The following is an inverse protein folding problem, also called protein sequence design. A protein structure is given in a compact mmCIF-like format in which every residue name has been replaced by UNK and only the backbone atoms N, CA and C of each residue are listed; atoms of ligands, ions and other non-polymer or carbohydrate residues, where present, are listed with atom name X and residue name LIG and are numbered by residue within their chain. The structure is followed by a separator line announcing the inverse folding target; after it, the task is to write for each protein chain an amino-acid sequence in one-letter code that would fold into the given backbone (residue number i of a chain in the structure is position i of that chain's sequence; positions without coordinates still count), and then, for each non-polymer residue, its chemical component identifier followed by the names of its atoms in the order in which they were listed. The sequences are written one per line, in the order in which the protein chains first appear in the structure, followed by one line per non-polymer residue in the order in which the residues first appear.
data_IF_030376411767
#
_entry.id   IF_030376411767
#
_cell.length_a   1.000
_cell.length_b   1.000
_cell.length_c   1.000
_cell.angle_alpha   90.00
_cell.angle_beta   90.00
_cell.angle_gamma   90.00
#
_symmetry.space_group_name_H-M   'P 1'
#
loop_
_entity.id
_entity.type
_entity.pdbx_description
1 polymer ?
#
# COMPACT_ATOMS: atom_id res chain seq x y z
N UNK A 1 17.95 -12.23 25.52
CA UNK A 1 16.79 -11.78 24.50
C UNK A 1 17.02 -13.08 23.26
N UNK A 2 15.68 -12.52 22.40
CA UNK A 2 15.47 -13.45 21.22
C UNK A 2 16.71 -12.83 19.89
N UNK A 3 17.15 -14.08 19.46
CA UNK A 3 18.48 -14.08 18.52
C UNK A 3 18.06 -13.86 17.11
N UNK A 4 16.38 -14.82 16.97
CA UNK A 4 15.79 -14.32 15.96
C UNK A 4 14.31 -14.09 15.51
N UNK A 5 13.98 -13.86 14.67
CA UNK A 5 12.52 -13.75 14.48
C UNK A 5 11.98 -15.07 13.73
N UNK A 6 11.04 -16.28 14.25
CA UNK A 6 10.83 -17.42 14.00
C UNK A 6 9.36 -17.24 12.74
N UNK A 7 9.66 -17.24 11.73
CA UNK A 7 8.39 -17.69 11.00
C UNK A 7 7.45 -19.33 11.41
N UNK A 8 6.53 -18.85 11.66
CA UNK A 8 5.42 -19.73 12.43
C UNK A 8 4.87 -20.33 11.10
N UNK A 9 5.29 -21.84 11.24
CA UNK A 9 5.03 -23.02 10.11
C UNK A 9 4.73 -22.28 8.74
N UNK A 10 4.17 -23.19 7.92
CA UNK A 10 3.79 -22.83 6.40
C UNK A 10 2.99 -21.71 5.94
N UNK A 11 3.13 -19.93 6.50
CA UNK A 11 2.11 -19.44 6.82
C UNK A 11 2.57 -18.45 6.26
N UNK A 12 3.58 -18.14 5.33
CA UNK A 12 4.34 -17.03 4.96
C UNK A 12 3.72 -16.92 3.07
N UNK A 13 3.29 -16.27 3.08
CA UNK A 13 2.75 -15.96 1.48
C UNK A 13 3.64 -14.85 1.16
N UNK A 14 3.22 -13.75 0.41
CA UNK A 14 3.54 -12.99 -0.39
C UNK A 14 2.81 -11.61 0.40
N UNK A 15 1.77 -12.21 0.61
CA UNK A 15 0.49 -10.96 1.50
C UNK A 15 0.36 -11.27 2.82
N UNK A 16 1.18 -12.36 3.84
CA UNK A 16 0.10 -12.65 4.75
C UNK A 16 1.87 -13.36 5.67
N UNK A 17 1.79 -13.34 6.70
CA UNK A 17 2.77 -13.44 7.56
C UNK A 17 2.86 -13.53 9.24
N UNK A 18 3.07 -14.76 9.72
CA UNK A 18 3.40 -14.74 10.98
C UNK A 18 4.12 -15.36 11.56
N UNK A 19 4.95 -14.63 12.60
CA UNK A 19 6.27 -14.21 13.19
C UNK A 19 6.18 -14.77 14.99
N UNK A 20 7.32 -15.48 15.12
CA UNK A 20 7.06 -15.33 16.64
C UNK A 20 8.52 -15.03 16.88
N UNK A 21 8.90 -14.38 17.89
CA UNK A 21 10.17 -13.90 19.20
C UNK A 21 9.81 -14.63 20.36
N UNK A 22 10.71 -15.23 20.98
CA UNK A 22 11.20 -15.50 22.73
C UNK A 22 12.97 -16.02 22.63
N UNK A 23 12.76 -15.74 23.87
CA UNK A 23 12.41 -15.09 25.01
C UNK A 23 12.74 -13.73 25.02
N UNK A 24 11.79 -12.69 25.48
CA UNK A 24 11.78 -11.61 25.84
C UNK A 24 11.92 -11.18 27.46
N UNK A 25 11.92 -10.25 27.89
CA UNK A 25 12.02 -9.97 29.38
C UNK A 25 10.73 -9.43 29.90
N UNK A 26 10.27 -9.69 30.95
CA UNK A 26 8.72 -9.23 30.88
C UNK A 26 7.92 -8.19 30.58
N UNK A 27 7.54 -7.76 29.66
CA UNK A 27 6.86 -6.58 29.58
C UNK A 27 7.45 -5.93 28.38
N UNK A 28 8.58 -6.15 27.77
CA UNK A 28 9.03 -5.88 26.67
C UNK A 28 8.62 -6.75 25.44
N UNK A 29 8.01 -7.86 25.77
CA UNK A 29 7.42 -8.10 24.25
C UNK A 29 6.27 -7.34 23.59
N UNK A 30 5.53 -6.56 24.52
CA UNK A 30 4.04 -5.56 24.54
C UNK A 30 5.09 -4.36 23.86
N UNK A 31 5.90 -3.92 24.72
CA UNK A 31 6.96 -2.50 23.99
C UNK A 31 7.41 -2.76 23.07
N UNK A 32 8.18 -4.01 22.45
CA UNK A 32 8.24 -4.21 20.85
C UNK A 32 7.12 -4.51 19.90
N UNK A 33 6.28 -5.43 20.37
CA UNK A 33 5.32 -5.42 19.49
C UNK A 33 4.28 -4.26 18.67
N UNK A 34 4.22 -3.20 20.23
CA UNK A 34 3.47 -1.95 19.83
C UNK A 34 4.39 -1.06 18.89
N UNK A 35 5.83 -1.19 19.12
CA UNK A 35 6.67 -0.62 18.28
C UNK A 35 6.86 -0.86 17.17
N UNK A 36 7.00 -2.21 16.73
CA UNK A 36 6.89 -3.04 15.61
C UNK A 36 5.75 -2.54 14.84
N UNK A 37 4.38 -2.29 15.64
CA UNK A 37 3.42 -2.40 14.62
C UNK A 37 3.08 -1.18 14.05
N UNK A 38 3.32 -0.10 14.96
CA UNK A 38 3.42 1.29 14.80
C UNK A 38 3.88 1.68 13.29
N UNK A 39 5.97 1.28 13.32
CA UNK A 39 6.61 1.65 12.19
C UNK A 39 6.15 0.79 11.01
N UNK A 40 5.57 -0.53 10.81
CA UNK A 40 4.92 -1.27 10.04
C UNK A 40 3.89 -0.46 9.32
N UNK A 41 3.04 0.10 10.18
CA UNK A 41 1.45 1.01 9.50
C UNK A 41 2.06 2.62 8.98
N UNK A 42 2.95 2.80 9.36
CA UNK A 42 3.21 4.41 8.92
C UNK A 42 4.73 4.31 8.33
N UNK A 43 6.10 3.62 8.31
CA UNK A 43 6.95 3.80 8.03
C UNK A 43 7.83 3.37 6.93
N UNK A 44 6.66 2.01 6.84
CA UNK A 44 7.44 1.16 5.09
C UNK A 44 6.70 2.16 4.34
N UNK A 45 7.54 2.13 2.98
CA UNK A 45 7.24 2.87 1.47
C UNK A 45 6.80 1.54 0.84
N UNK A 46 5.53 2.76 0.08
CA UNK A 46 5.04 1.75 -1.20
C UNK A 46 4.65 3.01 -1.93
N UNK A 47 3.93 2.95 -3.18
CA UNK A 47 3.64 3.75 -4.25
C UNK A 47 2.15 3.69 -4.24
N UNK A 48 1.84 4.98 -4.58
CA UNK A 48 0.37 5.15 -4.41
C UNK A 48 0.62 6.37 -5.82
N UNK A 49 -0.84 6.41 -6.28
CA UNK A 49 -1.30 7.41 -7.28
C UNK A 49 -1.62 8.58 -6.44
N UNK A 50 -0.78 9.93 -6.46
CA UNK A 50 -1.22 11.47 -6.14
C UNK A 50 -1.75 12.14 -6.80
N UNK A 51 -1.98 12.29 -8.55
CA UNK A 51 -2.81 12.55 -8.77
C UNK A 51 -2.99 12.22 -10.07
N UNK A 52 -4.82 12.92 -10.76
CA UNK A 52 -5.08 12.27 -12.12
C UNK A 52 -5.63 12.95 -12.46
N UNK A 53 -5.23 13.01 -13.98
CA UNK A 53 -6.52 14.48 -15.13
C UNK A 53 -6.89 13.25 -15.99
N UNK A 54 -8.16 13.29 -15.84
CA UNK A 54 -9.20 12.62 -16.52
C UNK A 54 -10.09 13.82 -17.49
N UNK A 55 -9.63 13.29 -18.84
CA UNK A 55 -10.63 14.24 -19.66
C UNK A 55 -11.62 14.56 -19.93
N UNK A 56 -11.93 15.91 -19.91
CA UNK A 56 -13.47 16.38 -20.11
C UNK A 56 -13.71 16.52 -18.57
N UNK A 57 -12.69 16.39 -17.54
CA UNK A 57 -13.01 16.64 -15.86
C UNK A 57 -11.86 17.88 -15.67
N UNK A 58 -12.43 18.81 -14.55
CA UNK A 58 -12.21 19.71 -14.12
C UNK A 58 -12.05 19.69 -12.63
N UNK A 59 -12.61 19.14 -11.86
CA UNK A 59 -12.47 18.96 -10.46
C UNK A 59 -13.49 17.30 -10.19
N UNK A 60 -12.99 16.77 -8.87
CA UNK A 60 -13.63 16.01 -8.88
C UNK A 60 -15.11 15.02 -8.30
N UNK A 61 -15.85 16.18 -8.31
CA UNK A 61 -17.16 16.25 -8.10
C UNK A 61 -17.91 15.55 -9.94
N UNK A 62 -16.84 16.19 -10.60
CA UNK A 62 -17.58 16.02 -12.00
C UNK A 62 -18.32 14.71 -12.58
N UNK A 63 -19.13 14.92 -13.59
CA UNK A 63 -19.94 13.42 -14.27
C UNK A 63 -18.74 13.60 -15.44
N UNK A 64 -18.35 11.86 -15.84
CA UNK A 64 -17.51 11.83 -16.82
C UNK A 64 -18.61 11.52 -17.98
N UNK A 65 -18.27 11.74 -18.91
CA UNK A 65 -19.37 11.90 -20.40
C UNK A 65 -19.15 10.36 -20.92
N UNK A 66 -20.43 9.74 -21.03
CA UNK A 66 -19.97 8.33 -21.30
C UNK A 66 -19.65 7.14 -20.61
N UNK A 67 -19.71 7.62 -18.90
CA UNK A 67 -19.16 6.78 -18.20
C UNK A 67 -20.09 6.60 -17.31
N UNK A 68 -20.35 5.68 -16.86
CA UNK A 68 -21.65 5.29 -15.76
C UNK A 68 -21.21 6.33 -14.08
N UNK A 69 -20.00 5.81 -13.52
CA UNK A 69 -19.53 6.25 -12.85
C UNK A 69 -18.77 7.67 -12.83
N UNK A 70 -18.80 8.82 -11.73
CA UNK A 70 -18.46 10.23 -11.77
C UNK A 70 -17.05 9.99 -11.61
N UNK A 71 -16.22 11.11 -11.24
CA UNK A 71 -15.06 11.35 -11.33
C UNK A 71 -14.62 10.91 -9.90
N UNK A 72 -15.53 10.98 -8.86
CA UNK A 72 -15.12 10.59 -7.47
C UNK A 72 -15.04 8.88 -7.33
N UNK A 73 -15.71 8.21 -7.78
CA UNK A 73 -15.58 6.77 -7.46
C UNK A 73 -14.90 5.81 -8.83
N UNK A 74 -14.39 6.92 -9.70
CA UNK A 74 -13.37 6.31 -10.36
C UNK A 74 -11.77 6.27 -9.68
N UNK A 75 -11.55 7.97 -9.05
CA UNK A 75 -10.72 7.76 -8.20
C UNK A 75 -10.62 7.23 -6.79
N UNK A 76 -11.53 6.58 -6.25
CA UNK A 76 -12.15 5.80 -5.08
C UNK A 76 -11.80 4.49 -5.73
N UNK A 77 -12.04 3.66 -7.12
CA UNK A 77 -11.45 2.59 -7.44
C UNK A 77 -9.84 2.34 -7.83
N UNK A 78 -9.21 3.41 -8.55
CA UNK A 78 -7.91 3.78 -8.98
C UNK A 78 -7.23 3.76 -7.33
N UNK A 79 -7.48 4.30 -6.39
CA UNK A 79 -6.55 4.34 -4.88
C UNK A 79 -6.79 3.17 -4.66
N UNK A 80 -7.56 1.77 -5.11
CA UNK A 80 -7.41 0.59 -4.33
C UNK A 80 -6.57 -0.36 -4.74
N UNK A 81 -5.82 0.19 -6.29
CA UNK A 81 -4.91 -0.79 -6.78
C UNK A 81 -3.80 -0.82 -6.18
N UNK A 82 -2.95 -1.69 -5.86
CA UNK A 82 -1.92 -1.77 -5.31
C UNK A 82 -0.85 -2.03 -6.92
N UNK A 83 0.05 -1.34 -6.80
CA UNK A 83 1.18 -0.86 -7.32
C UNK A 83 2.61 -1.38 -6.79
N UNK A 84 4.04 -2.15 -7.41
CA UNK A 84 5.30 -1.82 -7.14
C UNK A 84 5.51 -0.93 -7.96
N UNK A 85 6.64 -0.41 -7.17
CA UNK A 85 7.43 0.99 -8.29
C UNK A 85 8.88 0.15 -8.20
N UNK A 86 9.49 0.20 -9.33
CA UNK A 86 10.87 -0.04 -8.89
C UNK A 86 12.13 1.22 -9.57
N UNK A 87 12.23 1.48 -8.36
CA UNK A 87 13.27 2.93 -7.78
C UNK A 87 12.34 4.16 -7.53
N UNK A 88 13.04 5.24 -7.40
CA UNK A 88 12.36 6.35 -6.90
C UNK A 88 11.81 7.72 -7.87
N UNK A 89 12.02 7.52 -8.90
CA UNK A 89 11.43 8.44 -9.86
C UNK A 89 9.91 8.41 -9.82
N UNK A 90 9.35 9.26 -10.09
CA UNK A 90 7.69 9.56 -10.26
C UNK A 90 7.53 9.00 -11.87
N UNK A 91 6.48 8.17 -11.87
CA UNK A 91 5.57 7.66 -13.24
C UNK A 91 4.44 7.88 -13.64
N UNK A 92 4.34 8.22 -14.87
CA UNK A 92 2.68 8.37 -15.31
C UNK A 92 2.27 7.42 -15.78
N UNK A 93 1.32 6.77 -15.73
CA UNK A 93 0.25 5.65 -15.85
C UNK A 93 -1.01 6.17 -16.96
N UNK A 94 -1.59 5.66 -17.94
CA UNK A 94 -2.49 6.21 -18.56
C UNK A 94 -3.27 4.74 -19.01
N UNK A 95 -5.09 5.07 -19.05
CA UNK A 95 -5.39 4.01 -19.40
C UNK A 95 -6.43 5.06 -20.96
N UNK A 96 -6.65 4.19 -21.43
CA UNK A 96 -7.45 4.88 -22.88
C UNK A 96 -8.19 3.47 -23.70
N UNK A 97 -9.23 3.52 -23.32
CA UNK A 97 -10.65 2.86 -23.36
C UNK A 97 -11.43 4.08 -24.48
N UNK A 98 -12.05 3.50 -25.52
CA UNK A 98 -12.49 3.75 -26.64
C UNK A 98 -13.63 2.55 -26.80
N UNK A 99 -15.21 2.85 -26.59
CA UNK A 99 -15.80 1.98 -26.73
C UNK A 99 -16.36 1.46 -25.27
N UNK A 100 -17.66 0.67 -25.77
CA UNK A 100 -18.82 0.52 -24.71
C UNK A 100 -17.82 -1.00 -23.71
N UNK A 101 -17.55 -0.92 -22.52
CA UNK A 101 -17.06 -2.00 -21.76
C UNK A 101 -16.67 -1.49 -20.27
N UNK A 102 -16.14 -2.79 -19.67
CA UNK A 102 -15.81 -2.58 -18.14
C UNK A 102 -14.08 -1.61 -18.71
N UNK A 103 -13.63 -1.22 -17.04
CA UNK A 103 -11.99 -1.40 -17.50
C UNK A 103 -11.77 -1.07 -16.23
N UNK A 104 -10.72 -1.93 -16.27
CA UNK A 104 -10.30 -2.73 -14.94
C UNK A 104 -8.77 -2.20 -14.50
N UNK A 105 -8.25 -2.64 -13.71
CA UNK A 105 -6.29 -2.14 -13.51
C UNK A 105 -5.74 -3.13 -14.45
N UNK A 106 -6.11 -3.99 -15.18
CA UNK A 106 -5.56 -4.46 -16.87
C UNK A 106 -5.22 -3.74 -17.80
N UNK A 107 -6.50 -2.88 -17.47
CA UNK A 107 -6.38 -1.51 -18.97
C UNK A 107 -5.29 -0.65 -18.76
N UNK A 108 -4.33 -0.43 -17.80
CA UNK A 108 -3.41 0.20 -17.36
C UNK A 108 -1.74 0.18 -18.37
N UNK A 109 -1.94 0.82 -18.77
CA UNK A 109 -0.95 1.30 -20.03
C UNK A 109 0.36 1.84 -19.10
N UNK A 110 1.70 0.97 -18.62
CA UNK A 110 2.68 1.19 -17.67
C UNK A 110 4.10 0.84 -18.37
N UNK A 111 5.12 1.81 -17.68
CA UNK A 111 6.89 1.10 -18.14
C UNK A 111 7.22 0.08 -17.28
N UNK A 112 7.87 -0.52 -17.75
CA UNK A 112 8.85 -1.65 -16.77
C UNK A 112 8.94 -1.49 -15.48
N UNK A 113 9.26 -0.54 -15.04
CA UNK A 113 9.25 0.16 -13.95
C UNK A 113 8.51 0.36 -12.96
N UNK A 114 6.96 0.23 -13.41
CA UNK A 114 5.90 -0.07 -12.56
C UNK A 114 4.86 -1.86 -13.00
N UNK A 115 4.67 -2.46 -11.85
CA UNK A 115 4.37 -3.80 -12.02
C UNK A 115 2.61 -3.34 -11.15
N UNK A 116 1.32 -3.84 -11.57
CA UNK A 116 0.16 -3.54 -11.29
C UNK A 116 -0.08 -5.05 -10.66
N UNK A 117 -0.12 -5.50 -9.41
CA UNK A 117 0.00 -6.74 -8.68
C UNK A 117 -1.75 -7.15 -8.54
N UNK A 118 -2.64 -6.27 -9.22
CA UNK A 118 -3.99 -7.58 -9.07
C UNK A 118 -4.27 -6.46 -10.75
N UNK A 119 -4.69 -7.14 -11.30
CA UNK A 119 -5.41 -7.20 -12.48
C UNK A 119 -7.12 -6.74 -12.83
N UNK A 120 -7.48 -7.40 -11.87
CA UNK A 120 -9.00 -7.17 -11.36
C UNK A 120 -9.82 -6.21 -10.60
N UNK A 121 -9.03 -5.34 -10.41
CA UNK A 121 -9.67 -4.19 -9.84
C UNK A 121 -10.45 -3.44 -10.69
N UNK A 122 -11.46 -3.63 -10.24
CA UNK A 122 -13.12 -2.33 -11.37
C UNK A 122 -12.34 -0.80 -11.30
N UNK A 123 -12.40 -0.51 -11.96
CA UNK A 123 -12.65 1.09 -12.59
C UNK A 123 -14.07 1.66 -12.50
N UNK A 124 -13.79 1.45 -13.94
CA UNK A 124 -15.38 2.34 -14.35
C UNK A 124 -15.91 1.13 -15.82
N UNK A 125 -17.41 1.81 -15.99
CA UNK A 125 -17.96 0.82 -17.22
C UNK A 125 -18.19 2.12 -18.19
N UNK A 126 -17.56 2.19 -19.40
CA UNK A 126 -17.74 2.86 -20.35
C UNK A 126 -19.30 2.82 -21.35
N UNK A 127 -19.93 3.67 -21.64
CA UNK A 127 -21.17 3.48 -22.06
C UNK A 127 -21.13 3.44 -23.60
N UNK A 128 -22.38 2.95 -24.54
CA UNK A 128 -21.97 3.00 -26.29
C UNK A 128 -21.94 4.30 -26.55
N UNK A 129 -20.85 4.48 -27.38
CA UNK A 129 -20.03 5.37 -27.57
C UNK A 129 -19.60 6.58 -26.68
N UNK A 130 -18.92 6.40 -25.69
CA UNK A 130 -18.23 7.09 -24.78
C UNK A 130 -16.92 6.38 -24.99
N UNK A 131 -15.98 7.35 -24.49
CA UNK A 131 -14.66 7.26 -24.19
C UNK A 131 -14.33 7.57 -22.62
N UNK A 132 -13.21 6.76 -21.85
CA UNK A 132 -12.34 7.07 -20.89
C UNK A 132 -11.00 7.03 -21.21
N UNK A 133 -10.41 8.38 -21.05
CA UNK A 133 -8.75 8.62 -21.17
C UNK A 133 -8.18 9.45 -19.32
N UNK A 134 -7.46 8.44 -18.96
CA UNK A 134 -6.89 9.18 -17.70
C UNK A 134 -5.36 8.98 -17.72
N UNK A 135 -4.50 9.47 -17.36
CA UNK A 135 -3.61 9.83 -17.09
C UNK A 135 -3.35 10.52 -15.28
N UNK A 136 -2.17 9.41 -15.07
CA UNK A 136 -2.17 8.70 -13.05
C UNK A 136 -0.53 9.07 -12.94
N UNK A 137 -0.64 9.82 -11.93
CA UNK A 137 0.89 10.53 -11.43
C UNK A 137 0.84 9.43 -10.24
N UNK A 138 2.32 7.72 -10.53
CA UNK A 138 2.52 7.21 -9.41
C UNK A 138 3.77 7.92 -8.67
N UNK A 139 4.00 7.87 -7.39
CA UNK A 139 4.78 7.89 -6.98
C UNK A 139 5.42 6.68 -5.38
N UNK A 140 6.27 6.55 -4.88
CA UNK A 140 6.98 6.33 -3.94
C UNK A 140 6.67 7.34 -2.84
N UNK A 141 6.16 6.72 -1.72
CA UNK A 141 5.84 7.59 -0.71
C UNK A 141 6.08 6.94 1.09
N UNK A 142 5.84 6.95 1.84
CA UNK A 142 5.35 6.73 3.22
C UNK A 142 3.93 7.28 3.88
N UNK A 143 2.91 6.12 4.64
CA UNK A 143 1.89 6.59 5.12
C UNK A 143 0.97 7.60 4.39
N UNK A 144 0.94 8.06 4.76
CA UNK A 144 -0.82 9.03 4.45
C UNK A 144 -0.53 10.64 3.92
N UNK A 145 -0.51 11.33 2.60
CA UNK A 145 -0.24 12.24 2.53
C UNK A 145 -1.43 13.09 1.84
N UNK A 146 -2.10 13.97 2.67
CA UNK A 146 -3.25 14.56 1.87
C UNK A 146 -2.79 15.65 0.50
N UNK A 147 -3.81 15.34 -0.07
CA UNK A 147 -3.92 16.24 -1.58
C UNK A 147 -3.24 16.94 -1.78
N UNK A 148 -3.36 18.17 -1.12
CA UNK A 148 -2.61 19.20 -0.77
C UNK A 148 -1.25 19.76 -1.20
N UNK A 149 -0.52 18.22 -0.45
CA UNK A 149 1.03 17.72 -0.78
C UNK A 149 1.26 17.10 -1.60
N UNK A 150 0.50 16.87 -2.07
CA UNK A 150 0.68 15.95 -3.83
C UNK A 150 0.45 16.81 -5.03
N UNK A 151 0.73 18.40 -4.82
CA UNK A 151 0.50 19.58 -5.60
C UNK A 151 1.68 18.93 -6.14
N UNK A 152 1.80 19.06 -7.31
CA UNK A 152 3.54 19.05 -7.73
C UNK A 152 3.65 20.37 -8.87
N UNK A 153 4.66 21.17 -9.06
CA UNK A 153 4.53 22.21 -9.73
C UNK A 153 4.86 21.63 -11.41
N UNK A 154 5.19 20.60 -11.48
CA UNK A 154 5.94 19.89 -12.59
C UNK A 154 4.69 19.44 -13.45
N UNK A 155 3.77 19.20 -12.62
CA UNK A 155 2.44 18.27 -13.42
C UNK A 155 1.82 19.87 -14.58
N UNK A 156 1.40 19.12 -15.66
CA UNK A 156 0.29 19.81 -16.73
C UNK A 156 -1.32 20.36 -15.98
N UNK A 157 -1.27 21.48 -16.20
CA UNK A 157 -2.69 21.84 -16.47
C UNK A 157 -3.95 20.68 -16.63
N UNK A 158 -4.77 20.76 -15.55
CA UNK A 158 -5.55 20.08 -15.66
C UNK A 158 -5.87 18.51 -14.69
N UNK A 159 -4.35 18.39 -13.87
CA UNK A 159 -4.34 17.27 -13.11
C UNK A 159 -4.86 17.57 -11.87
N UNK A 160 -5.90 16.95 -11.04
CA UNK A 160 -6.25 16.88 -9.32
C UNK A 160 -5.34 16.22 -9.08
N UNK A 161 -4.87 16.96 -7.90
CA UNK A 161 -3.83 16.11 -6.71
C UNK A 161 -5.08 15.52 -5.93
N UNK A 162 -4.97 14.31 -5.31
CA UNK A 162 -5.58 13.17 -4.84
C UNK A 162 -4.78 13.16 -3.34
N UNK A 163 -5.58 12.55 -2.31
CA UNK A 163 -4.76 12.15 -1.22
C UNK A 163 -4.83 10.73 -1.62
N UNK A 164 -3.13 10.26 -0.95
CA UNK A 164 -2.29 9.04 -1.40
C UNK A 164 -1.97 8.42 0.01
N UNK A 165 -2.38 6.84 0.43
CA UNK A 165 -1.80 6.13 0.92
C UNK A 165 -1.24 5.12 0.37
N UNK A 166 0.05 5.75 0.97
CA UNK A 166 1.62 4.75 0.32
C UNK A 166 1.86 3.67 0.99
N UNK A 167 1.26 3.27 2.35
CA UNK A 167 1.87 2.04 3.03
C UNK A 167 1.42 1.05 2.80
N UNK A 168 2.38 -0.02 1.81
CA UNK A 168 1.89 -1.21 1.81
C UNK A 168 1.09 -2.46 2.88
N UNK A 169 1.62 -1.87 4.33
CA UNK A 169 1.12 -2.98 5.40
C UNK A 169 -0.62 -2.59 5.73
N UNK A 170 -1.51 -3.55 5.20
CA UNK A 170 -2.92 -3.33 5.27
C UNK A 170 -3.12 -3.82 6.72
N UNK A 171 -2.58 -4.82 7.65
CA UNK A 171 -2.81 -5.02 8.96
C UNK A 171 -1.89 -5.66 9.94
N UNK A 172 -1.66 -4.90 11.00
CA UNK A 172 -0.68 -5.40 11.90
C UNK A 172 -1.43 -6.06 12.87
N UNK A 173 -0.98 -6.85 13.22
CA UNK A 173 -1.77 -7.73 14.82
C UNK A 173 -0.61 -8.75 15.38
N UNK A 174 -0.70 -8.08 16.93
CA UNK A 174 0.56 -9.11 17.94
C UNK A 174 0.08 -9.20 18.85
N UNK A 175 0.67 -10.44 19.52
CA UNK A 175 -0.21 -10.66 21.26
C UNK A 175 0.83 -11.42 21.94
N UNK A 176 1.12 -11.12 22.94
CA UNK A 176 2.16 -11.25 23.68
C UNK A 176 1.81 -12.07 24.69
N UNK A 177 2.60 -13.35 24.86
CA UNK A 177 1.79 -14.64 26.17
C UNK A 177 3.03 -14.90 26.95
N UNK A 178 3.44 -15.73 27.90
CA UNK A 178 4.16 -15.63 28.81
C UNK A 178 5.04 -16.73 28.28
N UNK A 179 6.12 -16.95 28.46
CA UNK A 179 6.88 -18.37 28.02
C UNK A 179 8.00 -18.77 28.98
N UNK A 180 7.91 -19.89 28.70
CA UNK A 180 8.84 -20.50 29.86
C UNK A 180 9.76 -20.95 29.09
N UNK A 181 11.20 -20.34 29.87
CA UNK A 181 12.71 -20.75 29.34
C UNK A 181 13.24 -21.79 30.72
N UNK A 182 13.22 -23.32 30.60
CA UNK A 182 13.89 -23.80 32.19
C UNK A 182 12.82 -23.91 33.21
N UNK A 183 13.01 -23.60 33.87
CA UNK A 183 12.15 -23.40 35.04
C UNK A 183 11.74 -21.39 35.59
N UNK A 184 12.46 -20.95 34.48
CA UNK A 184 11.84 -20.01 34.56
C UNK A 184 10.64 -19.76 34.09
N UNK A 185 9.55 -18.96 34.56
CA UNK A 185 8.15 -18.54 33.64
C UNK A 185 8.44 -17.25 33.51
N UNK A 186 9.23 -16.18 33.67
CA UNK A 186 8.98 -14.51 33.47
C UNK A 186 9.62 -13.99 32.44
N UNK A 187 9.32 -14.89 31.46
CA UNK A 187 9.54 -14.09 29.67
C UNK A 187 8.37 -14.07 29.15
N UNK A 188 7.83 -13.52 28.19
CA UNK A 188 7.37 -13.29 26.90
C UNK A 188 7.72 -13.87 25.73
N UNK A 189 6.57 -14.27 24.99
CA UNK A 189 6.58 -14.56 23.72
C UNK A 189 6.13 -13.69 22.74
N UNK A 190 6.64 -12.97 21.74
CA UNK A 190 5.78 -11.65 21.22
C UNK A 190 5.38 -12.71 19.54
N UNK A 191 4.38 -12.76 18.86
CA UNK A 191 3.55 -13.19 18.11
C UNK A 191 3.11 -11.89 17.43
N UNK A 192 3.55 -12.02 16.40
CA UNK A 192 3.16 -11.09 15.08
C UNK A 192 2.23 -10.95 14.08
N UNK A 193 1.82 -10.74 13.29
CA UNK A 193 0.93 -11.21 12.28
C UNK A 193 0.55 -9.82 11.14
N UNK A 194 0.94 -9.86 10.07
CA UNK A 194 1.31 -8.52 9.15
C UNK A 194 0.53 -9.46 7.66
N UNK A 195 0.03 -7.99 7.46
CA UNK A 195 -0.66 -8.62 6.13
C UNK A 195 0.00 -7.13 5.18
N UNK A 196 0.02 -7.42 3.70
CA UNK A 196 0.73 -6.39 2.72
C UNK A 196 -0.26 -6.51 1.88
N UNK A 197 0.07 -5.79 0.77
CA UNK A 197 -0.72 -5.81 -0.42
C UNK A 197 0.18 -6.63 -1.48
N UNK A 198 1.23 -7.24 -0.84
CA UNK A 198 2.21 -7.96 -1.67
C UNK A 198 2.85 -6.99 -2.52
N UNK A 199 3.63 -5.81 -2.70
CA UNK A 199 4.33 -4.40 -3.02
C UNK A 199 5.56 -5.08 -2.22
N UNK A 200 5.40 -5.40 -0.73
CA UNK A 200 6.43 -5.68 0.00
C UNK A 200 5.99 -7.00 0.64
N UNK A 201 7.02 -8.07 0.55
CA UNK A 201 6.83 -9.34 1.55
C UNK A 201 6.51 -9.14 3.17
N UNK A 202 5.91 -9.86 4.02
CA UNK A 202 6.01 -9.44 5.39
C UNK A 202 7.11 -9.68 6.21
N UNK A 203 7.71 -10.77 5.98
CA UNK A 203 9.82 -10.73 6.27
C UNK A 203 10.19 -9.63 5.89
N UNK A 204 10.36 -9.05 4.83
CA UNK A 204 11.13 -7.74 4.45
C UNK A 204 10.06 -6.81 5.15
N UNK A 205 8.78 -6.24 5.16
CA UNK A 205 8.23 -5.56 5.89
C UNK A 205 8.84 -5.31 7.02
N UNK A 206 8.93 -6.76 8.24
CA UNK A 206 9.31 -6.30 9.83
C UNK A 206 10.75 -6.25 9.30
N UNK A 207 11.56 -6.50 8.67
CA UNK A 207 13.00 -6.25 8.64
C UNK A 207 13.26 -5.28 8.94
N UNK A 208 12.51 -4.02 7.65
CA UNK A 208 12.22 -2.88 7.52
C UNK A 208 12.36 -2.06 8.94
N UNK A 209 11.07 -2.22 9.40
CA UNK A 209 10.33 -1.71 10.61
C UNK A 209 11.43 -1.90 11.91
N UNK A 210 12.02 -3.45 11.73
CA UNK A 210 13.30 -3.40 13.04
C UNK A 210 14.31 -2.69 12.55
N UNK A 211 14.80 -2.32 11.71
CA UNK A 211 15.79 -1.77 11.29
C UNK A 211 15.67 -0.08 11.61
N UNK A 212 14.22 0.34 11.18
CA UNK A 212 14.10 1.84 11.35
C UNK A 212 13.81 1.98 12.52
N UNK A 213 13.42 1.37 13.67
CA UNK A 213 13.31 1.56 15.13
C UNK A 213 14.89 1.64 15.73
N UNK A 214 15.89 0.34 15.52
CA UNK A 214 16.78 0.66 15.83
C UNK A 214 18.16 1.59 15.35
N UNK A 215 17.97 2.26 13.81
CA UNK A 215 18.16 3.37 13.51
C UNK A 215 18.04 4.50 14.41
N UNK A 216 16.82 4.54 15.20
CA UNK A 216 16.23 5.75 15.74
C UNK A 216 16.61 5.84 17.25
N UNK A 217 17.31 4.56 17.83
CA UNK A 217 17.27 3.93 19.44
C UNK A 217 18.42 4.33 19.87
#
# INVERSE_FOLDING_TARGET
MPRRLAVEGDTLTDRYGRFSAQPFERGFGTTIGNSLRRALLSSIEGAAITAVKIEGVEHEFSSIRGVVEDATDVILNLKQIPFKLHGTEPKTLTIRRDGAGEVTSADIEHDADVEVLDDSVYIATVSEGGSLNIEMRLKRGRGYVPAERNFDEDLSLGYIPIDSVHTPVKKVNYAVEAARLGQNTEFDKLTIEVWTDGSVRPDDAIGLAAKLIKDHM
#
